data_IF_822450472562
#
_entry.id   IF_822450472562
#
_cell.length_a   1.000
_cell.length_b   1.000
_cell.length_c   1.000
_cell.angle_alpha   90.00
_cell.angle_beta   90.00
_cell.angle_gamma   90.00
#
_symmetry.space_group_name_H-M   'P 1'
#
loop_
_entity.id
_entity.type
_entity.pdbx_description
1 polymer ?
#
# COMPACT_ATOMS: atom_id res chain seq x y z
N UNK A 1 -7.55 -14.53 11.02
CA UNK A 1 -7.96 -13.36 11.97
C UNK A 1 -7.68 -11.94 11.44
N UNK A 2 -8.32 -11.18 12.13
CA UNK A 2 -8.59 -9.55 11.62
C UNK A 2 -8.82 -8.74 12.81
N UNK A 3 -7.63 -7.93 12.95
CA UNK A 3 -6.91 -7.03 13.87
C UNK A 3 -6.42 -5.73 13.91
N UNK A 4 -7.17 -4.52 13.61
CA UNK A 4 -7.01 -3.52 13.49
C UNK A 4 -5.82 -2.54 15.00
N UNK A 5 -4.89 -2.18 14.49
CA UNK A 5 -3.69 -2.11 15.34
C UNK A 5 -3.91 -0.26 15.09
N UNK A 6 -3.89 0.62 16.22
CA UNK A 6 -3.43 1.56 17.01
C UNK A 6 -2.09 2.05 16.73
N UNK A 7 -1.72 2.86 15.78
CA UNK A 7 -0.22 3.20 16.33
C UNK A 7 0.27 4.16 17.13
N UNK A 8 -1.12 4.85 17.55
CA UNK A 8 -0.63 6.05 18.12
C UNK A 8 -0.64 5.55 19.59
N UNK A 9 -1.30 4.78 19.70
CA UNK A 9 -1.81 4.09 21.14
C UNK A 9 -1.00 2.66 21.44
N UNK A 10 -0.44 2.00 20.62
CA UNK A 10 1.01 0.98 20.69
C UNK A 10 -0.08 -0.23 20.83
N UNK A 11 -1.65 -0.12 20.24
CA UNK A 11 -2.46 -1.65 20.89
C UNK A 11 -3.24 -1.98 19.84
N UNK A 12 -3.69 -3.12 19.64
CA UNK A 12 -5.23 -3.70 19.05
C UNK A 12 -6.01 -3.50 19.79
N UNK A 13 -6.84 -2.79 18.50
CA UNK A 13 -8.03 -1.79 19.10
C UNK A 13 -9.35 -3.11 19.46
N UNK A 14 -9.43 -4.27 18.69
CA UNK A 14 -10.39 -4.97 18.82
C UNK A 14 -9.97 -6.42 17.41
N UNK A 15 -10.32 -7.67 17.77
CA UNK A 15 -10.12 -8.73 17.07
C UNK A 15 -11.43 -9.36 16.33
N UNK A 16 -11.61 -10.03 15.45
CA UNK A 16 -12.52 -10.94 14.79
C UNK A 16 -11.69 -12.10 14.29
N UNK A 17 -12.05 -13.14 14.85
CA UNK A 17 -11.17 -14.76 14.15
C UNK A 17 -12.35 -14.78 13.15
N UNK A 18 -12.07 -15.81 12.41
CA UNK A 18 -12.42 -15.80 10.93
C UNK A 18 -11.78 -17.35 10.39
N UNK A 19 -12.68 -18.50 9.85
CA UNK A 19 -12.54 -19.48 9.79
C UNK A 19 -11.80 -19.64 8.30
N UNK A 20 -11.33 -18.71 7.56
CA UNK A 20 -10.47 -19.12 6.47
C UNK A 20 -10.00 -17.32 5.64
N UNK A 21 -9.47 -17.64 4.57
CA UNK A 21 -9.10 -15.98 4.16
C UNK A 21 -10.22 -15.21 3.60
N UNK A 22 -11.07 -15.97 2.44
CA UNK A 22 -12.13 -15.60 2.08
C UNK A 22 -13.06 -14.82 3.19
N UNK A 23 -13.48 -15.31 4.31
CA UNK A 23 -13.69 -14.70 5.49
C UNK A 23 -13.65 -13.61 6.06
N UNK A 24 -11.99 -12.99 6.14
CA UNK A 24 -11.28 -12.13 6.41
C UNK A 24 -11.41 -10.66 5.65
N UNK A 25 -11.91 -11.12 4.17
CA UNK A 25 -12.92 -9.83 3.55
C UNK A 25 -14.23 -9.27 3.58
N UNK A 26 -14.32 -10.71 4.46
CA UNK A 26 -16.06 -10.06 4.91
C UNK A 26 -16.43 -9.76 6.25
N UNK A 27 -15.47 -9.93 6.82
CA UNK A 27 -14.95 -9.50 8.44
C UNK A 27 -14.49 -7.66 8.45
N UNK A 28 -13.82 -7.84 7.41
CA UNK A 28 -13.33 -6.23 7.45
C UNK A 28 -14.22 -5.64 7.49
N UNK A 29 -15.35 -5.22 6.60
CA UNK A 29 -16.52 -4.43 6.59
C UNK A 29 -16.75 -3.97 7.71
N UNK A 30 -17.14 -5.55 8.42
CA UNK A 30 -17.78 -5.15 9.64
C UNK A 30 -17.02 -4.76 11.01
N UNK A 31 -15.73 -4.59 11.08
CA UNK A 31 -14.79 -3.82 11.95
C UNK A 31 -14.57 -2.46 11.51
N UNK A 32 -14.55 -2.12 10.17
CA UNK A 32 -14.40 -0.66 10.15
C UNK A 32 -15.81 -0.13 10.43
N UNK A 33 -16.88 -0.59 10.52
CA UNK A 33 -18.00 -0.27 10.77
C UNK A 33 -18.26 0.44 12.50
N UNK A 34 -17.46 -0.42 13.36
CA UNK A 34 -17.40 0.19 14.98
C UNK A 34 -16.18 0.74 14.66
N UNK A 35 -15.16 0.91 14.13
CA UNK A 35 -14.57 2.40 14.85
C UNK A 35 -14.44 3.60 14.38
N UNK A 36 -14.40 4.24 15.20
CA UNK A 36 -14.45 5.64 14.76
C UNK A 36 -12.84 6.36 13.62
N UNK A 37 -13.05 6.20 12.56
CA UNK A 37 -12.17 6.18 11.68
C UNK A 37 -11.76 7.97 10.98
N UNK A 38 -12.95 8.79 11.23
CA UNK A 38 -12.74 9.93 10.82
C UNK A 38 -11.45 11.11 11.38
N UNK A 39 -10.85 11.03 9.97
CA UNK A 39 -9.28 11.84 10.15
C UNK A 39 -8.85 10.86 10.54
N UNK A 40 -8.38 9.65 10.22
CA UNK A 40 -7.64 7.94 10.47
C UNK A 40 -7.40 8.24 9.20
N UNK A 41 -5.64 7.68 9.00
CA UNK A 41 -5.01 7.14 8.05
C UNK A 41 -5.21 5.46 8.17
N UNK A 42 -5.60 4.50 7.64
CA UNK A 42 -6.33 3.40 7.50
C UNK A 42 -5.18 2.25 6.42
N UNK A 43 -4.17 1.79 7.42
CA UNK A 43 -3.08 1.35 5.66
C UNK A 43 -3.80 -0.46 6.06
N UNK A 44 -3.81 -0.80 4.96
CA UNK A 44 -3.98 -2.54 4.47
C UNK A 44 -3.14 -2.96 3.70
N UNK A 45 -3.27 -4.37 3.96
CA UNK A 45 -2.61 -5.30 3.11
C UNK A 45 -3.24 -5.10 1.33
N UNK A 46 -2.72 -6.72 0.64
CA UNK A 46 -3.73 -6.70 -0.57
C UNK A 46 -4.81 -7.43 -0.34
N UNK A 47 -4.84 -8.13 0.20
CA UNK A 47 -5.99 -9.01 0.87
C UNK A 47 -7.17 -7.60 1.15
N UNK A 48 -7.29 -7.01 2.13
CA UNK A 48 -7.75 -5.80 2.25
C UNK A 48 -8.27 -4.55 1.22
N UNK A 49 -7.09 -4.90 0.16
CA UNK A 49 -6.79 -3.59 -1.17
C UNK A 49 -8.35 -4.12 -1.98
N UNK A 50 -9.68 -3.29 -1.50
CA UNK A 50 -10.66 -3.83 -2.44
C UNK A 50 -11.28 -2.33 -2.64
N UNK A 51 -12.40 -2.05 -3.51
CA UNK A 51 -13.03 -0.95 -3.76
C UNK A 51 -13.96 -1.09 -2.72
N UNK A 52 -14.71 -1.89 -2.62
CA UNK A 52 -16.12 -1.49 -1.54
C UNK A 52 -15.37 -1.11 -0.26
N UNK A 53 -14.13 -2.14 0.36
CA UNK A 53 -13.29 -1.04 1.56
C UNK A 53 -12.85 0.34 1.66
N UNK A 54 -12.36 0.75 0.30
CA UNK A 54 -11.77 1.74 -0.13
C UNK A 54 -13.05 2.91 0.15
N UNK A 55 -14.21 2.66 -0.46
CA UNK A 55 -15.19 3.05 -0.52
C UNK A 55 -15.94 3.68 1.08
N UNK A 56 -15.79 2.83 2.06
CA UNK A 56 -16.15 2.92 3.28
C UNK A 56 -15.52 3.64 3.91
N UNK A 57 -14.09 2.70 3.69
CA UNK A 57 -13.14 4.23 4.22
C UNK A 57 -13.69 5.88 3.97
N UNK A 58 -13.91 6.14 3.21
CA UNK A 58 -14.41 7.47 2.35
C UNK A 58 -15.13 7.82 3.18
N UNK A 59 -16.03 7.17 3.24
CA UNK A 59 -17.62 7.11 3.56
C UNK A 59 -17.43 7.40 5.39
N UNK A 60 -16.76 6.67 5.76
CA UNK A 60 -16.38 6.98 7.16
C UNK A 60 -15.36 7.84 7.27
N UNK A 61 -15.15 9.46 6.48
CA UNK A 61 -14.22 10.27 6.66
C UNK A 61 -13.05 10.28 6.82
N UNK A 62 -12.08 8.52 6.64
CA UNK A 62 -11.14 7.98 6.92
C UNK A 62 -10.25 7.98 5.49
N UNK A 63 -8.95 8.42 5.55
CA UNK A 63 -7.87 8.49 4.67
C UNK A 63 -6.97 6.65 4.64
N UNK A 64 -7.06 6.52 3.35
CA UNK A 64 -6.46 4.61 2.98
C UNK A 64 -5.04 4.93 2.70
N UNK A 65 -4.66 3.76 2.57
CA UNK A 65 -3.24 3.43 1.81
C UNK A 65 -3.52 1.88 1.99
N UNK A 66 -3.52 1.48 0.34
CA UNK A 66 -3.88 -0.28 0.13
C UNK A 66 -2.80 -0.54 -0.33
N UNK A 67 -2.51 -1.64 -0.10
CA UNK A 67 -1.43 -2.54 -0.87
C UNK A 67 -1.88 -3.18 -1.96
N UNK A 68 -1.08 -2.64 -3.01
CA UNK A 68 -1.63 -3.39 -4.60
C UNK A 68 -0.57 -4.46 -4.86
N UNK A 69 -1.06 -5.86 -5.13
CA UNK A 69 -0.77 -6.87 -5.66
C UNK A 69 -0.92 -7.26 -7.48
N UNK A 70 -0.24 -7.99 -7.74
CA UNK A 70 -0.20 -9.01 -8.99
C UNK A 70 -1.38 -9.41 -9.30
N UNK A 71 -2.18 -9.98 -7.95
CA UNK A 71 -3.34 -10.90 -8.15
C UNK A 71 -4.61 -10.28 -8.53
N UNK A 72 -4.41 -8.79 -8.80
CA UNK A 72 -5.42 -7.32 -9.01
C UNK A 72 -5.62 -7.11 -10.27
N UNK A 73 -4.92 -8.40 -11.19
CA UNK A 73 -4.71 -8.01 -12.82
C UNK A 73 -4.92 -6.54 -13.35
N UNK A 74 -5.55 -5.94 -14.21
CA UNK A 74 -5.77 -5.00 -14.63
C UNK A 74 -5.39 -3.61 -13.85
N UNK A 75 -5.54 -3.25 -12.62
CA UNK A 75 -5.00 -2.08 -11.74
C UNK A 75 -3.88 -2.32 -11.77
N UNK A 76 -3.14 -3.50 -10.95
CA UNK A 76 -1.81 -3.18 -10.73
C UNK A 76 -1.13 -3.36 -12.05
N UNK A 77 -1.46 -3.60 -13.49
CA UNK A 77 -0.40 -3.28 -15.07
C UNK A 77 -0.72 -1.94 -15.24
N UNK A 78 -1.72 -1.76 -14.70
CA UNK A 78 -1.83 0.50 -14.76
C UNK A 78 -0.86 0.55 -13.61
N UNK A 79 -0.94 0.39 -12.66
CA UNK A 79 0.08 1.44 -10.90
C UNK A 79 1.44 0.88 -12.17
N UNK A 80 1.83 -0.48 -12.37
CA UNK A 80 3.35 -0.33 -12.90
C UNK A 80 3.75 -0.08 -14.20
N UNK A 81 2.53 0.48 -15.27
CA UNK A 81 2.89 1.34 -16.62
C UNK A 81 3.02 2.78 -16.13
N UNK A 82 2.42 3.09 -15.18
CA UNK A 82 2.10 4.27 -14.75
C UNK A 82 3.67 4.89 -14.24
N UNK A 83 4.49 4.19 -13.45
CA UNK A 83 5.44 3.82 -12.59
C UNK A 83 6.40 4.51 -13.81
N UNK A 84 6.70 3.16 -14.77
CA UNK A 84 7.26 3.08 -15.88
C UNK A 84 7.29 4.60 -16.66
N UNK A 85 6.19 5.12 -16.63
CA UNK A 85 6.23 6.45 -17.49
C UNK A 85 6.87 7.11 -17.07
N UNK A 86 6.97 7.47 -16.05
CA UNK A 86 7.18 8.85 -14.72
C UNK A 86 8.84 8.47 -14.79
N UNK A 87 9.13 7.09 -14.92
CA UNK A 87 10.62 6.84 -15.11
C UNK A 87 11.22 7.57 -16.31
N UNK A 88 10.51 7.29 -17.12
CA UNK A 88 10.85 7.15 -18.66
C UNK A 88 10.41 9.23 -18.51
N UNK A 89 9.76 9.84 -18.24
CA UNK A 89 9.71 10.84 -18.31
C UNK A 89 10.76 12.12 -17.64
N UNK A 90 10.91 11.42 -16.58
CA UNK A 90 11.92 11.72 -15.56
C UNK A 90 13.56 11.28 -15.84
N UNK A 91 14.21 11.69 -17.07
CA UNK A 91 15.30 11.15 -17.31
C UNK A 91 16.55 12.55 -16.89
N UNK A 92 17.57 11.76 -16.67
CA UNK A 92 18.50 10.45 -16.44
C UNK A 92 17.54 9.29 -15.30
N UNK A 93 17.05 9.77 -14.50
CA UNK A 93 16.39 9.33 -13.06
C UNK A 93 15.76 9.42 -12.45
N UNK A 94 14.34 8.80 -12.47
CA UNK A 94 13.09 9.29 -11.19
C UNK A 94 13.87 9.47 -9.59
N UNK A 95 13.89 10.58 -8.85
CA UNK A 95 14.61 10.69 -7.74
C UNK A 95 13.21 10.33 -6.81
N UNK A 96 13.72 9.54 -5.75
CA UNK A 96 12.80 9.11 -4.45
C UNK A 96 12.36 10.14 -3.91
N UNK A 97 11.60 10.04 -3.39
CA UNK A 97 11.10 11.01 -2.24
C UNK A 97 11.42 10.89 -1.07
N UNK A 98 11.89 9.34 -0.67
CA UNK A 98 12.57 8.71 0.46
C UNK A 98 13.40 7.94 0.02
N UNK A 99 15.13 7.29 0.74
CA UNK A 99 15.75 6.90 0.86
C UNK A 99 16.53 6.70 1.97
N UNK A 100 16.56 5.67 2.55
CA UNK A 100 17.21 5.01 3.65
C UNK A 100 17.93 3.69 3.67
N UNK A 101 18.75 3.79 4.11
CA UNK A 101 19.96 2.53 4.23
C UNK A 101 19.27 1.68 5.70
N UNK A 102 19.46 0.70 5.94
CA UNK A 102 19.30 0.34 7.95
C UNK A 102 20.24 -1.21 7.29
N UNK A 103 20.74 -1.35 8.50
CA UNK A 103 21.25 -2.57 8.57
C UNK A 103 21.10 -3.03 9.73
N UNK A 104 20.36 -4.40 9.73
CA UNK A 104 19.50 -5.01 10.89
C UNK A 104 19.25 -6.67 10.32
N UNK A 105 19.62 -7.47 11.68
CA UNK A 105 19.35 -9.25 11.77
C UNK A 105 20.54 -9.50 10.19
N UNK A 106 21.41 -9.08 10.29
CA UNK A 106 22.91 -9.55 9.74
C UNK A 106 22.37 -9.38 7.67
N UNK A 107 21.82 -8.22 7.69
CA UNK A 107 20.93 -8.00 6.29
C UNK A 107 21.36 -6.14 6.33
N UNK A 108 21.80 -5.47 5.11
CA UNK A 108 22.14 -3.91 4.71
C UNK A 108 20.60 -4.00 3.94
N UNK A 109 19.29 -3.26 4.30
CA UNK A 109 18.39 -2.88 3.72
C UNK A 109 18.57 -1.35 2.92
N UNK A 110 18.08 -1.44 1.82
CA UNK A 110 18.29 -0.19 1.17
C UNK A 110 16.54 0.16 1.20
N UNK A 111 15.76 0.70 1.53
CA UNK A 111 14.22 1.28 1.19
C UNK A 111 14.02 2.33 0.08
N UNK A 112 13.71 3.01 -0.92
CA UNK A 112 13.40 3.98 -1.96
C UNK A 112 11.49 3.88 -2.11
N UNK A 113 11.48 4.82 -1.60
CA UNK A 113 10.12 5.56 -1.78
C UNK A 113 9.80 6.88 -3.05
N UNK A 114 8.48 6.53 -3.65
CA UNK A 114 8.07 7.61 -4.22
C UNK A 114 6.32 8.00 -4.29
N UNK A 115 6.23 8.95 -4.32
CA UNK A 115 4.71 9.44 -3.76
C UNK A 115 4.41 10.36 -5.48
N UNK A 116 3.55 9.62 -6.23
CA UNK A 116 3.00 9.86 -7.81
C UNK A 116 2.17 10.10 -7.80
N UNK A 117 1.37 12.05 -7.57
CA UNK A 117 0.34 12.01 -7.66
C UNK A 117 -0.84 12.02 -9.05
N UNK A 118 -1.56 11.15 -8.93
CA UNK A 118 -2.67 10.85 -10.07
C UNK A 118 -2.94 12.24 -10.84
N UNK A 119 -2.98 12.36 -12.01
CA UNK A 119 -3.61 13.65 -12.96
C UNK A 119 -4.52 13.33 -13.48
N UNK A 120 -5.08 13.83 -14.29
CA UNK A 120 -6.85 14.30 -15.04
C UNK A 120 -6.23 13.05 -16.05
N UNK A 121 -4.74 12.63 -16.69
CA UNK A 121 -4.40 11.29 -17.58
C UNK A 121 -4.49 10.42 -17.30
N UNK A 122 -3.91 10.63 -16.02
CA UNK A 122 -3.81 8.92 -15.49
C UNK A 122 -5.26 7.98 -14.47
N UNK A 123 -6.30 8.68 -15.27
CA UNK A 123 -7.80 8.30 -14.96
C UNK A 123 -7.72 6.86 -14.78
N UNK A 124 -7.22 6.10 -15.75
CA UNK A 124 -7.18 4.63 -15.69
C UNK A 124 -7.10 3.73 -14.36
N UNK A 125 -6.34 4.39 -13.24
CA UNK A 125 -6.84 4.04 -11.89
C UNK A 125 -7.91 4.67 -11.37
N UNK A 126 -8.34 5.60 -11.76
CA UNK A 126 -9.25 6.40 -11.18
C UNK A 126 -10.23 5.25 -11.03
N UNK A 127 -10.98 4.24 -10.93
CA UNK A 127 -11.68 3.70 -10.84
C UNK A 127 -11.63 3.27 -9.04
N UNK A 128 -11.00 3.44 -8.08
CA UNK A 128 -11.21 3.08 -6.76
C UNK A 128 -11.14 4.65 -6.43
N UNK A 129 -12.46 4.83 -5.22
CA UNK A 129 -12.70 5.56 -4.58
C UNK A 129 -11.89 7.03 -4.28
N UNK A 130 -12.29 7.99 -4.80
CA UNK A 130 -10.88 9.02 -4.07
C UNK A 130 -9.56 9.04 -4.16
N UNK A 131 -8.73 8.07 -5.14
CA UNK A 131 -7.94 7.47 -4.96
C UNK A 131 -6.79 9.33 -5.71
N UNK A 132 -5.92 9.72 -5.13
CA UNK A 132 -5.35 10.88 -5.31
C UNK A 132 -3.72 10.66 -6.05
N UNK A 133 -2.85 9.51 -5.45
CA UNK A 133 -1.66 9.19 -5.35
C UNK A 133 -1.42 7.56 -6.05
N UNK A 134 -0.34 7.35 -6.16
CA UNK A 134 0.36 5.56 -6.32
C UNK A 134 1.79 6.05 -5.68
N UNK A 135 1.78 5.11 -4.27
CA UNK A 135 2.94 5.07 -3.67
C UNK A 135 3.61 4.21 -4.13
N UNK A 136 5.03 3.93 -4.66
CA UNK A 136 5.94 2.97 -4.99
C UNK A 136 6.51 2.93 -3.71
N UNK A 137 7.12 1.76 -3.34
CA UNK A 137 8.33 1.19 -2.63
C UNK A 137 9.18 0.41 -3.20
N UNK A 138 10.61 0.44 -3.43
CA UNK A 138 11.66 -0.61 -3.64
C UNK A 138 11.86 -0.77 -2.18
N UNK A 139 12.50 -1.99 -2.22
CA UNK A 139 13.40 -3.16 -0.93
C UNK A 139 14.37 -3.35 -1.31
N UNK A 140 15.44 -3.27 -1.51
CA UNK A 140 16.82 -3.91 -1.97
C UNK A 140 17.43 -4.46 -0.81
N UNK A 141 17.82 -5.47 -0.72
CA UNK A 141 18.20 -6.59 0.21
C UNK A 141 19.40 -7.04 -0.05
N UNK A 142 20.70 -7.32 0.47
CA UNK A 142 21.86 -7.86 0.41
C UNK A 142 21.88 -8.76 2.20
N UNK A 143 22.40 -9.89 1.89
CA UNK A 143 22.72 -10.42 3.10
C UNK A 143 24.37 -10.04 3.32
N UNK A 144 24.61 -10.22 4.33
CA UNK A 144 26.21 -10.32 4.82
C UNK A 144 27.37 -11.28 4.26
N UNK A 145 26.36 -12.45 4.20
CA UNK A 145 27.48 -13.77 3.56
C UNK A 145 26.69 -13.81 2.17
N UNK A 146 26.33 -13.23 1.90
CA UNK A 146 25.52 -13.76 0.07
C UNK A 146 26.20 -12.29 -0.68
N UNK A 147 26.60 -12.83 -2.23
CA UNK A 147 26.80 -11.89 -2.87
C UNK A 147 25.60 -11.31 -3.42
N UNK A 148 24.46 -11.96 -3.54
CA UNK A 148 23.28 -11.43 -4.39
C UNK A 148 22.27 -10.22 -3.68
N UNK A 149 22.22 -9.41 -4.11
CA UNK A 149 21.53 -8.65 -4.05
C UNK A 149 19.73 -8.70 -5.12
N UNK A 150 18.80 -8.67 -3.81
CA UNK A 150 17.88 -9.06 -4.37
C UNK A 150 16.41 -7.41 -4.01
N UNK A 151 16.08 -7.39 -5.23
CA UNK A 151 14.97 -5.94 -5.06
C UNK A 151 13.49 -6.17 -4.99
N UNK A 152 12.82 -5.85 -4.49
CA UNK A 152 11.07 -5.70 -4.46
C UNK A 152 10.42 -4.63 -5.09
N UNK A 153 9.88 -4.38 -5.57
CA UNK A 153 8.68 -3.54 -5.73
C UNK A 153 7.80 -3.39 -4.89
N UNK A 154 6.99 -2.67 -4.29
CA UNK A 154 5.46 -2.57 -3.82
C UNK A 154 4.58 -1.29 -4.49
N UNK A 155 3.36 -1.59 -4.56
CA UNK A 155 2.63 -0.51 -4.71
C UNK A 155 1.66 -0.37 -4.26
N UNK A 156 1.12 0.87 -4.34
CA UNK A 156 0.09 1.49 -3.21
C UNK A 156 -0.85 2.12 -3.54
N UNK A 157 -2.44 2.02 -3.60
CA UNK A 157 -3.27 3.24 -3.29
C UNK A 157 -3.32 3.86 -2.56
N UNK A 158 -3.71 5.60 -2.58
CA UNK A 158 -3.50 6.45 -1.99
C UNK A 158 -4.59 7.05 -2.06
N UNK A 159 -5.46 7.41 -0.76
CA UNK A 159 -6.67 8.85 -0.79
C UNK A 159 -5.71 9.74 -0.73
#
# INVERSE_FOLDING_TARGET
>A
MVSPFSIEKGLTICQCAVDGKSNEIKAIPALLSILSLKGRLVTMDAMGCQRTIAQQLRESEADYILSLKDNQGKTFSEAVDYFQQQQIAQKPYLKPDHDEFGDRHGRTVRRRGWFLPLTSETKHLGSWPDIQALLVTETIRQGHYSDTVTSDFRYYLSS
#
